data_IF_549447978385
#
_entry.id   IF_549447978385
#
_cell.length_a   1.000
_cell.length_b   1.000
_cell.length_c   1.000
_cell.angle_alpha   90.00
_cell.angle_beta   90.00
_cell.angle_gamma   90.00
#
_symmetry.space_group_name_H-M   'P 1'
#
loop_
_entity.id
_entity.type
_entity.pdbx_description
1 polymer ?
#
# COMPACT_ATOMS: atom_id res chain seq x y z
N UNK A 1 1.02 6.04 23.07
CA UNK A 1 0.40 5.76 21.53
C UNK A 1 0.58 4.29 21.50
N UNK A 2 -0.51 3.09 22.56
CA UNK A 2 -0.51 2.18 22.93
C UNK A 2 -1.63 1.56 22.91
N UNK A 3 -2.51 1.95 22.61
CA UNK A 3 -4.10 1.28 22.71
C UNK A 3 -4.53 1.13 21.00
N UNK A 4 -3.70 1.27 20.29
CA UNK A 4 -4.61 0.68 18.42
C UNK A 4 -5.32 -0.60 19.23
N UNK A 5 -6.68 -0.17 19.11
CA UNK A 5 -7.53 -1.33 18.77
C UNK A 5 -7.40 -2.52 17.77
N UNK A 6 -7.30 -3.62 17.93
CA UNK A 6 -7.70 -4.82 17.33
C UNK A 6 -8.55 -4.61 16.09
N UNK A 7 -9.38 -3.74 16.12
CA UNK A 7 -10.39 -3.63 14.96
C UNK A 7 -9.89 -2.15 14.03
N UNK A 8 -8.97 -1.41 14.04
CA UNK A 8 -8.21 -0.55 13.59
C UNK A 8 -7.04 -1.10 13.17
N UNK A 9 -6.42 -1.99 13.75
CA UNK A 9 -5.34 -2.62 12.62
C UNK A 9 -5.79 -3.51 11.89
N UNK A 10 -7.05 -4.57 12.00
CA UNK A 10 -7.23 -5.60 10.95
C UNK A 10 -7.97 -4.89 10.40
N UNK A 11 -8.77 -3.53 10.23
CA UNK A 11 -10.02 -2.80 9.25
C UNK A 11 -8.73 -2.16 8.24
N UNK A 12 -7.88 -1.69 8.61
CA UNK A 12 -6.89 -1.29 7.83
C UNK A 12 -5.40 -2.05 7.07
N UNK A 13 -5.26 -3.02 8.08
CA UNK A 13 -4.04 -3.63 7.42
C UNK A 13 -4.75 -4.71 5.81
N UNK A 14 -5.90 -5.47 6.12
CA UNK A 14 -6.48 -6.19 5.66
C UNK A 14 -6.47 -5.51 4.02
N UNK A 15 -7.42 -4.69 3.89
CA UNK A 15 -7.94 -4.02 2.59
C UNK A 15 -6.08 -2.86 2.21
N UNK A 16 -5.38 -2.94 2.58
CA UNK A 16 -4.27 -2.52 2.55
C UNK A 16 -3.47 -3.44 1.46
N UNK A 17 -2.87 -4.43 2.71
CA UNK A 17 -2.64 -5.59 1.90
C UNK A 17 -2.92 -6.33 0.59
N UNK A 18 -3.98 -6.46 0.82
CA UNK A 18 -4.80 -6.68 -0.32
C UNK A 18 -4.63 -5.75 -2.05
N UNK A 19 -4.95 -4.27 -1.68
CA UNK A 19 -4.31 -3.49 -2.49
C UNK A 19 -3.42 -3.38 -2.92
N UNK A 20 -2.06 -3.84 -1.93
CA UNK A 20 -1.08 -3.64 -2.30
C UNK A 20 -0.15 -4.81 -3.11
N UNK A 21 -0.51 -5.82 -2.57
CA UNK A 21 -0.55 -7.35 -3.61
C UNK A 21 -1.05 -7.19 -4.84
N UNK A 22 -2.18 -6.18 -5.50
CA UNK A 22 -3.28 -6.32 -6.84
C UNK A 22 -1.91 -5.37 -6.84
N UNK A 23 -1.64 -4.19 -6.38
CA UNK A 23 -0.97 -2.99 -7.45
C UNK A 23 0.37 -3.66 -7.71
N UNK A 24 1.06 -4.14 -6.55
CA UNK A 24 2.55 -5.31 -7.22
C UNK A 24 2.41 -6.32 -8.31
N UNK A 25 1.02 -6.73 -8.84
CA UNK A 25 0.89 -7.61 -9.72
C UNK A 25 0.60 -6.73 -11.35
N UNK A 26 -0.14 -5.31 -10.71
CA UNK A 26 -0.10 -5.00 -12.04
C UNK A 26 0.76 -3.80 -12.43
N UNK A 27 1.64 -3.59 -11.61
CA UNK A 27 2.97 -2.75 -11.99
C UNK A 27 3.59 -3.51 -12.38
N UNK A 28 3.96 -4.93 -11.70
CA UNK A 28 4.85 -5.81 -12.92
C UNK A 28 4.22 -6.32 -13.94
N UNK A 29 3.42 -6.18 -14.02
CA UNK A 29 2.31 -6.73 -15.35
C UNK A 29 2.67 -7.77 -15.66
N UNK A 30 2.78 -8.89 -14.39
CA UNK A 30 2.68 -10.41 -14.04
C UNK A 30 1.34 -11.00 -13.98
N UNK A 31 0.87 -12.08 -14.41
CA UNK A 31 -0.54 -12.57 -14.88
C UNK A 31 -0.67 -12.67 -13.17
N UNK A 32 -1.88 -12.57 -12.66
CA UNK A 32 -2.25 -12.78 -11.40
C UNK A 32 -2.78 -14.36 -10.91
N UNK A 33 -2.10 -14.72 -10.21
CA UNK A 33 -2.28 -16.42 -10.19
C UNK A 33 -3.34 -16.77 -8.24
N UNK A 34 -4.32 -16.74 -8.67
CA UNK A 34 -5.15 -16.37 -7.50
C UNK A 34 -4.84 -17.24 -5.89
N UNK A 35 -3.92 -18.24 -6.15
CA UNK A 35 -3.32 -19.33 -5.25
C UNK A 35 -2.78 -18.38 -4.60
N UNK A 36 -1.46 -17.80 -5.44
CA UNK A 36 -0.35 -16.81 -5.09
C UNK A 36 -0.55 -15.56 -4.02
N UNK A 37 -1.70 -14.91 -5.13
CA UNK A 37 -2.15 -13.90 -4.82
C UNK A 37 -2.78 -13.44 -3.29
N UNK A 38 -3.64 -14.57 -2.69
CA UNK A 38 -4.04 -14.58 -1.75
C UNK A 38 -3.16 -15.12 -0.29
N UNK A 39 -2.66 -16.23 -0.94
CA UNK A 39 -1.12 -16.59 -0.15
C UNK A 39 0.11 -15.42 0.12
N UNK A 40 -0.04 -14.22 -0.58
CA UNK A 40 0.71 -13.08 -0.70
C UNK A 40 0.07 -11.84 0.37
N UNK A 41 -1.09 -12.17 -0.07
CA UNK A 41 -2.13 -11.31 1.02
C UNK A 41 -2.20 -11.63 2.62
N UNK A 42 -2.01 -12.96 2.76
CA UNK A 42 -1.95 -13.00 4.48
C UNK A 42 -0.75 -13.09 4.48
N UNK A 43 0.65 -13.14 4.05
CA UNK A 43 1.77 -13.13 4.19
C UNK A 43 1.86 -11.53 4.44
N UNK A 44 1.60 -10.59 3.75
CA UNK A 44 1.69 -9.49 4.07
C UNK A 44 1.26 -8.73 4.90
N UNK A 45 -0.33 -9.19 5.33
CA UNK A 45 -1.08 -9.02 6.10
C UNK A 45 -0.32 -9.23 7.60
N UNK A 46 -0.19 -10.38 7.89
CA UNK A 46 1.11 -11.12 9.36
C UNK A 46 1.99 -9.86 9.05
N UNK A 47 2.80 -9.53 8.35
CA UNK A 47 4.21 -8.69 8.87
C UNK A 47 3.99 -7.45 8.50
N UNK A 48 2.66 -6.62 7.91
CA UNK A 48 2.16 -5.57 8.76
C UNK A 48 2.05 -5.44 9.91
N UNK A 49 1.10 -6.59 10.49
CA UNK A 49 0.62 -6.54 12.52
C UNK A 49 1.49 -6.45 12.91
N UNK A 50 2.30 -7.70 12.36
CA UNK A 50 4.00 -7.90 12.97
C UNK A 50 5.09 -6.65 13.18
N UNK A 51 5.04 -6.50 12.34
CA UNK A 51 5.89 -4.82 12.32
C UNK A 51 5.36 -3.71 12.61
N UNK A 52 4.09 -3.01 12.60
CA UNK A 52 3.24 -2.27 13.35
C UNK A 52 3.21 -2.58 14.91
N UNK A 53 3.29 -3.99 15.31
CA UNK A 53 3.13 -3.96 16.80
C UNK A 53 5.15 -3.80 17.40
N UNK A 54 5.90 -3.81 17.05
CA UNK A 54 6.90 -3.26 17.56
C UNK A 54 7.24 -1.78 18.14
N UNK A 55 7.69 -1.67 18.88
CA UNK A 55 7.88 -0.56 19.66
C UNK A 55 9.01 0.52 18.99
N UNK A 56 8.57 0.72 17.50
CA UNK A 56 9.66 1.42 17.35
C UNK A 56 9.01 2.73 16.25
N UNK A 57 9.70 3.13 15.86
CA UNK A 57 9.65 4.67 15.11
C UNK A 57 9.42 4.17 13.41
N UNK A 58 8.02 5.48 13.44
CA UNK A 58 7.10 4.44 12.18
C UNK A 58 8.17 4.55 11.04
N UNK A 59 9.41 5.34 10.91
CA UNK A 59 9.79 5.61 9.26
C UNK A 59 10.35 4.24 9.31
N UNK A 60 10.78 3.70 10.46
CA UNK A 60 11.66 2.02 10.40
C UNK A 60 10.92 1.34 9.87
N UNK A 61 9.67 1.02 10.42
CA UNK A 61 8.75 0.47 10.26
C UNK A 61 8.09 0.06 8.22
N UNK A 62 8.18 0.91 7.94
CA UNK A 62 7.56 1.37 6.79
C UNK A 62 9.45 0.89 5.77
N UNK A 63 10.26 0.96 6.12
CA UNK A 63 11.84 0.37 6.17
C UNK A 63 11.47 -1.19 6.17
N UNK A 64 11.07 -1.84 6.87
CA UNK A 64 11.12 -3.21 7.14
C UNK A 64 9.97 -3.95 6.39
N UNK A 65 8.99 -3.02 5.92
CA UNK A 65 7.66 -3.56 5.36
C UNK A 65 8.41 -3.88 3.94
N UNK A 66 8.97 -2.13 3.30
CA UNK A 66 9.83 -2.23 1.91
C UNK A 66 10.55 -3.78 1.88
N UNK A 67 11.12 -4.31 2.26
CA UNK A 67 12.26 -5.17 2.80
C UNK A 67 11.41 -6.62 2.32
N UNK A 68 10.62 -6.34 3.64
CA UNK A 68 9.16 -8.09 3.44
C UNK A 68 8.80 -8.13 2.15
N UNK A 69 7.90 -6.94 1.74
CA UNK A 69 7.86 -7.03 0.19
C UNK A 69 8.08 -7.28 -0.89
N UNK A 70 9.66 -6.81 -0.87
CA UNK A 70 10.14 -7.69 -2.03
C UNK A 70 10.57 -8.94 -1.76
N UNK A 71 10.81 -9.39 -0.42
CA UNK A 71 10.94 -10.70 -0.54
C UNK A 71 9.71 -11.46 -0.62
N UNK A 72 8.31 -11.35 -0.39
CA UNK A 72 6.91 -11.49 -0.90
C UNK A 72 7.08 -11.89 -2.28
N UNK A 73 7.44 -10.82 -2.77
CA UNK A 73 7.28 -10.47 -4.08
C UNK A 73 8.19 -11.45 -5.19
N UNK A 74 9.25 -11.77 -4.64
CA UNK A 74 10.50 -12.92 -5.11
C UNK A 74 10.06 -14.42 -4.71
N UNK A 75 9.70 -14.38 -3.19
CA UNK A 75 9.53 -15.71 -2.96
C UNK A 75 7.91 -16.38 -3.40
N UNK A 76 7.22 -15.47 -3.14
CA UNK A 76 5.83 -15.93 -3.67
C UNK A 76 4.85 -15.55 -5.03
N UNK A 77 5.56 -14.22 -5.09
CA UNK A 77 4.62 -13.83 -6.63
C UNK A 77 5.53 -14.14 -7.60
N UNK A 78 6.45 -14.88 -7.89
CA UNK A 78 7.74 -14.84 -8.66
C UNK A 78 8.10 -14.08 -9.51
N UNK A 79 7.97 -12.83 -9.10
CA UNK A 79 8.66 -11.65 -10.18
C UNK A 79 9.52 -11.61 -9.38
N UNK A 80 10.72 -11.07 -10.74
CA UNK A 80 11.85 -10.86 -10.85
C UNK A 80 12.48 -9.86 -9.53
N UNK A 81 13.75 -10.13 -9.45
CA UNK A 81 14.65 -8.96 -8.34
C UNK A 81 14.43 -7.46 -8.57
N UNK A 82 14.84 -7.29 -9.90
CA UNK A 82 15.11 -5.84 -10.00
C UNK A 82 13.63 -5.23 -9.84
N UNK A 83 12.51 -6.01 -11.00
CA UNK A 83 11.24 -5.43 -10.93
C UNK A 83 10.57 -5.53 -9.83
N UNK A 84 10.95 -6.64 -8.80
CA UNK A 84 10.31 -6.13 -7.36
C UNK A 84 10.69 -5.33 -6.69
N UNK A 85 12.02 -4.56 -6.64
CA UNK A 85 12.77 -3.50 -5.95
C UNK A 85 11.38 -2.08 -6.66
N UNK A 86 11.50 -2.13 -7.97
CA UNK A 86 10.90 -0.99 -9.02
C UNK A 86 9.40 -0.82 -8.59
N UNK A 87 8.68 -2.21 -8.02
CA UNK A 87 7.08 -2.08 -8.01
C UNK A 87 6.63 -1.69 -6.77
N UNK A 88 8.23 -2.30 -5.84
CA UNK A 88 7.47 -2.10 -4.10
C UNK A 88 7.92 -0.94 -3.99
N UNK A 89 8.73 -0.01 -4.87
CA UNK A 89 9.21 1.47 -4.16
C UNK A 89 8.40 2.29 -5.20
N UNK A 90 7.46 2.02 -6.01
CA UNK A 90 6.75 2.46 -6.67
C UNK A 90 5.32 2.80 -6.18
N UNK A 91 4.88 1.32 -5.68
CA UNK A 91 3.53 1.11 -4.86
C UNK A 91 4.05 1.93 -3.43
N UNK A 92 4.59 2.02 -2.64
CA UNK A 92 5.09 2.98 -1.40
C UNK A 92 5.22 4.46 -1.38
N UNK A 93 5.41 5.04 -3.03
CA UNK A 93 5.49 6.36 -3.39
C UNK A 93 3.97 6.88 -3.47
N UNK A 94 3.07 5.62 -4.28
CA UNK A 94 1.84 6.34 -4.49
C UNK A 94 0.85 6.31 -3.16
N UNK A 95 1.52 5.31 -2.30
CA UNK A 95 0.92 5.19 -1.05
C UNK A 95 0.93 6.87 -0.38
N UNK A 96 1.99 6.96 -0.14
CA UNK A 96 2.34 8.43 0.53
C UNK A 96 1.89 9.29 -0.09
N UNK A 97 1.73 9.26 -1.44
CA UNK A 97 0.59 10.63 -2.18
C UNK A 97 -0.72 10.33 -1.78
N UNK A 98 -1.33 9.40 -1.92
CA UNK A 98 -2.50 9.35 -1.50
C UNK A 98 -2.91 9.82 -0.27
N UNK A 99 -2.58 9.21 0.93
CA UNK A 99 -2.12 9.38 2.23
C UNK A 99 -2.39 10.77 2.15
N UNK A 100 -0.84 11.46 1.36
CA UNK A 100 -1.03 13.23 1.91
C UNK A 100 -1.93 13.83 0.93
N UNK A 101 -2.71 13.56 -0.36
CA UNK A 101 -4.09 14.22 -0.73
C UNK A 101 -5.13 13.87 0.34
N UNK A 102 -5.19 12.98 0.71
CA UNK A 102 -6.31 12.30 1.70
C UNK A 102 -6.50 13.31 3.03
N UNK A 103 -5.19 13.28 3.57
CA UNK A 103 -5.19 14.65 4.63
C UNK A 103 -5.37 16.09 4.15
N UNK A 104 -4.97 16.01 3.13
CA UNK A 104 -4.91 17.83 2.50
C UNK A 104 -6.36 17.55 2.53
N UNK A 105 -7.18 16.82 1.54
CA UNK A 105 -8.28 17.37 1.65
C UNK A 105 -9.53 17.41 2.92
N UNK A 106 -9.18 16.41 3.77
CA UNK A 106 -9.76 16.52 5.07
C UNK A 106 -9.71 17.57 5.95
N UNK A 107 -8.08 18.06 5.68
CA UNK A 107 -8.04 19.05 6.37
C UNK A 107 -8.11 20.44 5.64
N UNK A 108 -8.19 20.79 4.61
CA UNK A 108 -8.17 21.79 4.55
C UNK A 108 -9.34 22.38 3.15
N UNK A 109 -10.01 21.12 2.72
CA UNK A 109 -11.68 21.48 2.20
C UNK A 109 -12.49 20.95 2.91
N UNK A 110 -12.34 19.98 4.04
CA UNK A 110 -13.69 20.02 4.26
C UNK A 110 -13.42 20.37 5.79
N UNK A 111 -12.44 21.11 6.12
CA UNK A 111 -12.26 21.86 7.40
C UNK A 111 -12.29 20.88 8.93
N UNK A 112 -12.31 19.78 8.64
CA UNK A 112 -12.41 18.64 9.74
C UNK A 112 -11.31 18.85 10.88
N UNK A 113 -11.79 18.88 12.21
CA UNK A 113 -10.94 18.80 13.18
C UNK A 113 -9.51 17.89 13.27
N UNK A 114 -8.22 18.31 12.99
CA UNK A 114 -7.57 16.88 12.90
C UNK A 114 -7.01 16.49 14.43
N UNK A 115 -6.97 17.08 15.47
CA UNK A 115 -6.76 16.60 16.74
C UNK A 115 -7.98 15.85 17.10
N UNK A 116 -9.12 16.00 16.15
CA UNK A 116 -10.23 14.87 16.93
C UNK A 116 -9.99 13.48 15.98
N UNK A 117 -9.29 13.77 14.44
CA UNK A 117 -9.09 12.87 13.86
C UNK A 117 -7.75 12.07 14.70
N UNK A 118 -6.64 12.45 14.54
CA UNK A 118 -5.63 12.14 15.11
C UNK A 118 -6.28 11.54 16.88
N UNK A 119 -6.62 11.69 17.42
CA UNK A 119 -7.16 11.38 18.91
C UNK A 119 -7.97 10.04 18.75
N UNK A 120 -9.42 10.48 17.76
CA UNK A 120 -10.28 9.05 17.92
C UNK A 120 -9.78 8.13 16.48
N UNK A 121 -9.39 6.74 17.42
CA UNK A 121 -9.20 5.68 16.65
C UNK A 121 -10.45 5.31 15.41
N UNK A 122 -11.17 5.68 15.48
CA UNK A 122 -13.02 4.95 14.59
C UNK A 122 -12.72 6.76 13.66
N UNK A 123 -12.72 7.34 14.25
CA UNK A 123 -12.46 8.30 13.12
C UNK A 123 -10.89 8.25 12.63
N UNK A 124 -9.76 8.18 12.55
CA UNK A 124 -9.00 7.70 11.97
C UNK A 124 -9.28 6.63 10.85
N UNK A 125 -9.82 5.74 10.99
CA UNK A 125 -9.96 4.60 10.53
C UNK A 125 -11.08 4.96 8.90
N UNK A 126 -11.89 5.50 9.45
CA UNK A 126 -12.76 6.08 8.42
C UNK A 126 -12.28 6.95 7.84
N UNK A 127 -11.46 8.17 8.41
CA UNK A 127 -10.93 9.07 7.28
C UNK A 127 -9.73 8.83 6.50
N UNK A 128 -9.15 7.07 6.47
CA UNK A 128 -8.26 7.19 5.88
C UNK A 128 -8.91 6.16 4.82
N UNK A 129 -9.95 5.21 5.01
CA UNK A 129 -10.89 4.68 3.73
C UNK A 129 -10.32 5.65 2.63
N UNK A 130 -10.87 6.62 1.98
CA UNK A 130 -10.86 7.36 1.00
C UNK A 130 -9.45 7.38 0.41
N UNK A 131 -8.74 7.31 1.01
CA UNK A 131 -6.85 7.12 0.75
C UNK A 131 -6.99 5.74 -0.24
N UNK A 132 -7.51 4.64 0.14
CA UNK A 132 -7.59 3.48 -0.56
C UNK A 132 -7.79 3.77 -2.50
N UNK A 133 -8.87 4.73 -2.52
CA UNK A 133 -9.48 5.02 -3.59
C UNK A 133 -9.04 5.56 -4.80
N UNK A 134 -7.62 6.67 -4.21
CA UNK A 134 -7.01 7.70 -4.80
C UNK A 134 -5.70 6.72 -5.11
N UNK A 135 -5.52 5.92 -3.84
CA UNK A 135 -4.02 4.59 -4.22
C UNK A 135 -4.58 3.87 -5.54
N UNK A 136 -5.92 3.23 -5.59
CA UNK A 136 -5.89 2.56 -6.43
C UNK A 136 -6.04 3.00 -7.88
N UNK A 137 -6.96 4.35 -7.72
CA UNK A 137 -6.77 5.46 -9.11
C UNK A 137 -5.32 5.58 -9.66
N UNK A 138 -4.23 6.03 -8.53
CA UNK A 138 -2.43 6.03 -9.26
C UNK A 138 -1.93 4.89 -9.32
N UNK A 139 -3.14 3.62 -9.19
CA UNK A 139 -2.30 2.42 -9.70
C UNK A 139 -2.53 2.01 -11.41
N UNK A 140 -3.73 2.33 -11.28
CA UNK A 140 -3.89 2.37 -13.20
C UNK A 140 -3.65 3.09 -13.60
N UNK A 141 -3.34 5.30 -13.27
CA UNK A 141 -2.28 5.79 -13.60
C UNK A 141 -0.91 5.58 -14.21
N UNK A 142 -0.55 4.94 -13.58
CA UNK A 142 0.75 4.27 -13.41
C UNK A 142 1.09 3.20 -14.75
N UNK A 143 -0.03 2.67 -14.47
CA UNK A 143 -0.54 1.62 -15.01
C UNK A 143 -0.05 1.82 -16.93
N UNK A 144 -1.31 2.35 -17.03
CA UNK A 144 -1.71 3.31 -18.34
C UNK A 144 0.06 3.98 -18.71
N UNK A 145 0.54 4.73 -17.85
CA UNK A 145 1.53 5.38 -18.44
C UNK A 145 2.52 4.11 -18.86
N UNK A 146 3.21 2.88 -18.22
CA UNK A 146 4.15 1.94 -18.31
C UNK A 146 3.59 1.93 -19.44
N UNK A 147 2.34 1.11 -19.96
CA UNK A 147 2.01 0.12 -20.97
C UNK A 147 2.10 1.34 -22.32
N UNK A 148 1.99 2.46 -22.09
CA UNK A 148 2.46 3.67 -23.42
C UNK A 148 3.71 3.53 -23.60
N UNK A 149 4.58 3.66 -22.55
CA UNK A 149 6.17 3.78 -22.72
C UNK A 149 6.43 2.40 -23.45
N UNK A 150 6.29 1.05 -23.04
CA UNK A 150 6.81 -0.24 -23.80
C UNK A 150 5.94 -0.78 -25.56
N UNK A 151 4.35 0.06 -25.78
CA UNK A 151 4.34 0.22 -26.78
C UNK A 151 5.41 0.81 -27.76
N UNK A 152 5.78 1.87 -27.46
CA UNK A 152 6.70 3.05 -28.49
C UNK A 152 8.08 2.92 -28.30
N UNK A 153 8.74 1.63 -27.65
CA UNK A 153 9.72 1.15 -27.47
C UNK A 153 9.31 -0.21 -28.69
N UNK A 154 8.72 -0.56 -28.81
CA UNK A 154 8.05 -1.77 -30.05
C UNK A 154 8.17 -1.28 -31.26
N UNK A 155 7.77 0.10 -31.26
CA UNK A 155 7.67 0.82 -32.59
C UNK A 155 8.82 1.32 -33.48
N UNK A 156 9.62 0.93 -32.52
CA UNK A 156 11.21 1.66 -33.09
C UNK A 156 11.69 1.00 -33.72
#
# INVERSE_FOLDING_TARGET
>A
MFEMSLIYLIGISVPESLLFVWAFYTLSQTPINIKRFFLSVIVNFTLVCGVRLLPIDFGIHTLLLIAAYIFTNILINKINLITSILVTISVIIIQFISEFIDLFIIGHILKYNMEYILSNHVAKVLSGLPAFIFFAFFVVLAKMAISKVQSKNYNK
#
